data_IF_209050030772
#
_entry.id   IF_209050030772
#
_cell.length_a   1.000
_cell.length_b   1.000
_cell.length_c   1.000
_cell.angle_alpha   90.00
_cell.angle_beta   90.00
_cell.angle_gamma   90.00
#
_symmetry.space_group_name_H-M   'P 1'
#
loop_
_entity.id
_entity.type
_entity.pdbx_description
1 polymer ?
#
# COMPACT_ATOMS: atom_id res chain seq x y z
N UNK A 1 -20.39 -6.39 31.60
CA UNK A 1 -20.18 -4.41 30.86
C UNK A 1 -20.83 -3.92 30.50
N UNK A 2 -22.16 -4.48 30.19
CA UNK A 2 -23.39 -3.33 29.48
C UNK A 2 -24.26 -2.49 30.56
N UNK A 3 -24.38 -3.67 31.81
CA UNK A 3 -24.73 -2.94 33.01
C UNK A 3 -23.57 -1.88 33.89
N UNK A 4 -22.94 -2.26 33.85
CA UNK A 4 -21.76 -1.19 34.13
C UNK A 4 -21.99 0.21 33.29
N UNK A 5 -21.81 0.25 32.11
CA UNK A 5 -22.26 1.39 30.93
C UNK A 5 -23.56 2.16 31.63
N UNK A 6 -24.70 1.60 31.83
CA UNK A 6 -25.96 1.61 32.25
C UNK A 6 -25.73 2.84 33.72
N UNK A 7 -25.63 1.62 34.36
CA UNK A 7 -25.44 2.12 35.96
C UNK A 7 -24.86 3.48 36.27
N UNK A 8 -23.64 3.76 34.99
CA UNK A 8 -22.68 5.15 34.77
C UNK A 8 -22.91 6.15 34.13
N UNK A 9 -24.56 5.89 33.94
CA UNK A 9 -24.86 7.44 32.79
C UNK A 9 -24.43 7.62 31.87
N UNK A 10 -23.80 6.58 31.25
CA UNK A 10 -23.16 6.80 29.71
C UNK A 10 -24.19 7.61 29.03
N UNK A 11 -23.34 8.62 28.50
CA UNK A 11 -23.95 9.72 27.27
C UNK A 11 -23.43 9.58 26.19
N UNK A 12 -24.08 9.09 24.62
CA UNK A 12 -23.55 9.10 23.98
C UNK A 12 -23.80 10.45 23.17
N UNK A 13 -23.15 11.26 22.63
CA UNK A 13 -23.07 12.32 21.77
C UNK A 13 -22.50 12.13 20.23
N UNK A 14 -23.52 12.26 20.00
CA UNK A 14 -23.24 12.61 17.87
C UNK A 14 -22.72 13.65 17.30
N UNK A 15 -21.43 14.00 16.99
CA UNK A 15 -21.34 14.65 15.96
C UNK A 15 -21.39 14.14 14.64
N UNK A 16 -22.48 15.65 13.77
CA UNK A 16 -22.03 15.51 12.54
C UNK A 16 -21.10 16.59 11.91
N UNK A 17 -19.70 15.81 11.07
CA UNK A 17 -18.58 16.57 10.71
C UNK A 17 -19.69 16.71 8.81
N UNK A 18 -19.61 17.76 8.32
CA UNK A 18 -19.94 18.55 6.96
C UNK A 18 -19.19 19.33 6.62
N UNK A 19 -18.76 19.54 5.20
CA UNK A 19 -18.43 18.43 4.77
C UNK A 19 -17.41 17.53 5.32
N UNK A 20 -17.63 15.95 4.89
CA UNK A 20 -16.68 14.93 5.66
C UNK A 20 -16.63 14.18 4.65
N UNK A 21 -15.06 13.37 4.38
CA UNK A 21 -15.22 12.63 3.67
C UNK A 21 -14.40 11.12 3.93
N UNK A 22 -14.88 9.98 3.95
CA UNK A 22 -14.33 8.95 4.71
C UNK A 22 -13.62 7.81 3.53
N UNK A 23 -12.30 7.34 3.66
CA UNK A 23 -11.25 6.55 3.56
C UNK A 23 -11.44 5.02 3.84
N UNK A 24 -11.84 4.14 3.29
CA UNK A 24 -12.09 2.59 3.38
C UNK A 24 -11.51 1.68 3.39
N UNK A 25 -10.11 1.22 3.69
CA UNK A 25 -9.14 0.71 3.33
C UNK A 25 -9.27 -1.04 3.98
N UNK A 26 -10.20 -1.63 3.13
CA UNK A 26 -11.05 -3.57 3.78
C UNK A 26 -10.43 -4.11 2.41
N UNK A 27 -9.30 -3.57 1.30
CA UNK A 27 -8.57 -4.55 0.87
C UNK A 27 -7.57 -4.08 -0.14
N UNK A 28 -6.66 -4.90 -0.86
CA UNK A 28 -5.40 -4.44 -1.58
C UNK A 28 -6.11 -3.84 -2.72
N UNK A 29 -6.97 -4.11 -3.71
CA UNK A 29 -7.75 -3.19 -4.93
C UNK A 29 -8.03 -2.18 -4.44
N UNK A 30 -8.71 -2.33 -3.12
CA UNK A 30 -9.63 -0.54 -2.73
C UNK A 30 -8.05 0.57 -2.62
N UNK A 31 -7.11 -0.11 -1.68
CA UNK A 31 -5.75 0.56 -1.89
C UNK A 31 -5.28 1.13 -3.03
N UNK A 32 -5.17 0.06 -4.09
CA UNK A 32 -4.64 0.39 -5.25
C UNK A 32 -5.25 2.08 -6.32
N UNK A 33 -6.73 1.48 -5.79
CA UNK A 33 -7.70 2.19 -6.72
C UNK A 33 -7.83 4.01 -6.35
N UNK A 34 -7.23 3.86 -5.01
CA UNK A 34 -7.03 5.36 -4.23
C UNK A 34 -5.86 5.84 -4.31
N UNK A 35 -5.12 4.98 -4.31
CA UNK A 35 -3.63 5.26 -4.61
C UNK A 35 -3.20 5.84 -6.34
N UNK A 36 -3.95 5.23 -7.07
CA UNK A 36 -4.09 5.48 -8.55
C UNK A 36 -4.58 6.49 -9.56
N UNK A 37 -6.05 6.41 -8.40
CA UNK A 37 -7.21 7.26 -9.37
C UNK A 37 -7.97 8.21 -8.19
N UNK A 38 -7.69 7.82 -6.80
CA UNK A 38 -8.60 8.36 -6.09
C UNK A 38 -7.83 9.42 -5.07
N UNK A 39 -6.74 9.99 -5.37
CA UNK A 39 -6.07 11.01 -4.75
C UNK A 39 -6.26 12.38 -5.12
N UNK A 40 -7.18 12.74 -6.48
CA UNK A 40 -7.47 14.03 -6.27
C UNK A 40 -8.63 14.75 -6.03
N UNK A 41 -9.55 13.53 -4.85
CA UNK A 41 -10.67 14.64 -4.20
C UNK A 41 -9.93 14.44 -2.84
N UNK A 42 -8.73 14.38 -2.53
CA UNK A 42 -7.90 14.70 -1.14
C UNK A 42 -6.68 15.65 -0.84
N UNK A 43 -6.55 16.19 -2.89
CA UNK A 43 -5.19 17.08 -2.55
C UNK A 43 -5.57 18.56 -2.22
N UNK A 44 -6.27 18.89 -1.39
CA UNK A 44 -6.81 19.88 -0.68
C UNK A 44 -6.42 19.81 1.00
N UNK A 45 -6.05 18.07 0.83
CA UNK A 45 -5.49 18.34 2.55
C UNK A 45 -4.11 17.96 2.42
N UNK A 46 -3.50 17.81 1.07
CA UNK A 46 -2.34 17.83 0.97
C UNK A 46 -1.52 16.58 0.18
N UNK A 47 -2.61 15.03 -0.13
CA UNK A 47 -2.56 14.39 -0.67
C UNK A 47 -1.92 14.02 -1.85
N UNK A 48 -1.06 13.40 -2.28
CA UNK A 48 -0.55 13.57 -3.58
C UNK A 48 -0.19 12.10 -4.48
N UNK A 49 -0.50 11.39 -5.51
CA UNK A 49 0.63 10.59 -5.90
C UNK A 49 1.70 10.17 -5.90
N UNK A 50 2.53 11.35 -5.78
CA UNK A 50 4.08 10.48 -6.12
C UNK A 50 4.74 11.76 -4.98
N UNK A 51 5.14 11.22 -3.83
CA UNK A 51 5.70 11.82 -2.57
C UNK A 51 7.25 11.97 -2.48
N UNK A 52 7.98 12.42 -2.25
CA UNK A 52 9.20 12.43 -1.71
C UNK A 52 10.11 11.18 -2.90
N UNK A 53 9.66 11.28 -4.06
CA UNK A 53 10.42 9.95 -4.80
C UNK A 53 11.11 11.11 -5.91
N UNK A 54 11.78 9.91 -6.54
CA UNK A 54 13.07 10.27 -7.70
C UNK A 54 12.20 10.11 -8.82
N UNK A 55 10.93 9.98 -8.85
CA UNK A 55 10.12 9.91 -10.30
C UNK A 55 8.88 11.18 -10.62
N UNK A 56 8.58 11.23 -11.53
CA UNK A 56 7.33 12.28 -11.71
C UNK A 56 6.04 11.67 -12.34
N UNK A 57 6.83 10.02 -12.80
CA UNK A 57 5.54 9.35 -13.83
C UNK A 57 4.76 8.37 -13.29
N UNK A 58 5.62 7.45 -11.99
CA UNK A 58 5.10 6.73 -11.10
C UNK A 58 4.57 7.37 -10.14
N UNK A 59 3.23 6.48 -9.51
CA UNK A 59 2.84 6.86 -8.15
C UNK A 59 3.44 6.06 -7.16
N UNK A 60 4.53 7.12 -6.18
CA UNK A 60 4.81 6.55 -5.38
C UNK A 60 5.38 7.35 -4.12
N UNK A 61 5.46 6.51 -2.92
CA UNK A 61 5.41 7.29 -1.60
C UNK A 61 7.13 6.98 -1.03
N UNK A 62 7.93 8.18 -0.81
CA UNK A 62 9.80 7.74 -0.32
C UNK A 62 10.67 6.93 -0.81
N UNK A 63 10.33 6.97 -2.25
CA UNK A 63 11.12 5.87 -2.98
C UNK A 63 12.14 6.11 -4.09
N UNK A 64 12.74 5.75 -4.27
CA UNK A 64 14.26 5.74 -5.04
C UNK A 64 14.15 4.79 -6.47
N UNK A 65 13.64 5.38 -7.67
CA UNK A 65 13.41 4.47 -8.98
C UNK A 65 14.29 5.19 -9.81
N UNK A 66 15.52 4.39 -10.14
CA UNK A 66 16.82 4.56 -10.98
C UNK A 66 16.50 5.09 -12.35
N UNK A 67 16.92 5.43 -13.12
CA UNK A 67 16.65 5.46 -14.98
C UNK A 67 17.41 4.28 -15.56
N UNK A 68 15.90 3.53 -16.64
CA UNK A 68 15.98 2.51 -16.91
C UNK A 68 15.36 1.72 -16.26
N UNK A 69 14.90 1.50 -15.06
CA UNK A 69 13.65 0.70 -14.54
C UNK A 69 12.32 0.64 -14.90
N UNK A 70 11.58 -0.08 -15.20
CA UNK A 70 10.71 0.25 -16.14
C UNK A 70 9.50 -0.30 -14.73
N UNK A 71 8.61 0.27 -14.77
CA UNK A 71 7.32 0.37 -14.05
C UNK A 71 5.93 0.50 -14.73
N UNK A 72 5.46 -0.66 -15.23
CA UNK A 72 3.91 -0.59 -15.43
C UNK A 72 2.56 -0.02 -15.28
N UNK A 73 2.07 0.59 -15.79
CA UNK A 73 0.87 1.27 -15.11
C UNK A 73 -0.35 0.70 -14.14
N UNK A 74 -0.74 1.80 -12.97
CA UNK A 74 -1.17 1.19 -11.97
C UNK A 74 -0.63 0.28 -10.57
N UNK A 75 0.79 0.53 -11.19
CA UNK A 75 1.16 -0.06 -10.29
C UNK A 75 1.83 1.07 -8.79
N UNK A 76 2.24 0.75 -7.48
CA UNK A 76 2.28 1.62 -6.48
C UNK A 76 3.98 1.33 -6.01
N UNK A 77 4.93 2.02 -5.65
CA UNK A 77 6.04 1.82 -4.73
C UNK A 77 5.51 2.86 -3.56
N UNK A 78 6.24 2.33 -2.67
CA UNK A 78 6.08 2.68 -1.43
C UNK A 78 7.47 2.35 -0.57
N UNK A 79 8.79 3.23 -0.21
CA UNK A 79 9.48 3.54 0.66
C UNK A 79 10.69 2.00 0.32
N UNK A 80 10.69 1.96 -1.23
CA UNK A 80 11.18 0.69 -1.44
C UNK A 80 12.35 1.67 -2.64
N UNK A 81 13.93 0.74 -3.13
CA UNK A 81 14.74 1.29 -3.99
C UNK A 81 14.25 0.02 -5.13
N UNK A 82 14.41 0.77 -6.54
CA UNK A 82 14.15 0.03 -8.04
C UNK A 82 15.36 0.49 -8.32
N UNK A 83 16.15 -0.85 -8.74
CA UNK A 83 16.82 -0.09 -9.77
C UNK A 83 17.10 -0.39 -11.22
N UNK A 84 18.32 0.03 -12.00
CA UNK A 84 18.18 0.48 -13.47
C UNK A 84 17.77 -0.99 -14.54
N UNK A 85 17.86 -1.68 -13.85
CA UNK A 85 17.22 -3.12 -14.68
C UNK A 85 16.01 -3.62 -14.40
N UNK A 86 15.79 -3.09 -12.64
CA UNK A 86 14.25 -4.10 -13.07
C UNK A 86 13.42 -3.75 -13.63
N UNK A 87 12.39 -4.47 -13.75
CA UNK A 87 11.05 -4.53 -14.75
C UNK A 87 10.10 -5.19 -13.57
N UNK A 88 9.17 -3.79 -13.20
CA UNK A 88 7.23 -4.18 -12.41
C UNK A 88 6.50 -4.26 -13.31
N UNK A 89 5.93 -5.32 -13.44
CA UNK A 89 4.34 -5.16 -14.08
C UNK A 89 3.29 -4.30 -13.09
N UNK A 90 2.22 -4.36 -14.23
CA UNK A 90 0.68 -3.60 -13.98
C UNK A 90 0.30 -4.06 -12.68
N UNK A 91 -0.25 -3.01 -12.09
CA UNK A 91 -1.20 -3.48 -10.78
C UNK A 91 -0.51 -3.91 -9.76
N UNK A 92 0.82 -3.43 -9.74
CA UNK A 92 1.61 -4.45 -8.34
C UNK A 92 2.13 -3.38 -7.60
N UNK A 93 1.68 -3.57 -5.93
CA UNK A 93 2.08 -2.84 -5.03
C UNK A 93 3.57 -3.18 -4.50
N UNK A 94 4.85 -2.76 -4.31
CA UNK A 94 5.69 -3.19 -3.64
C UNK A 94 5.98 -1.91 -2.79
N UNK A 95 5.77 -1.97 -1.68
CA UNK A 95 6.17 -1.79 -0.46
C UNK A 95 7.96 -2.37 0.82
N UNK A 96 8.63 -1.30 1.04
CA UNK A 96 9.60 -1.53 2.43
C UNK A 96 10.59 -3.07 1.33
N UNK A 97 10.96 -2.58 -0.11
CA UNK A 97 11.76 -3.45 -0.52
C UNK A 97 12.94 -2.68 -1.28
N UNK A 98 14.00 -3.49 -1.84
CA UNK A 98 15.27 -3.29 -2.80
C UNK A 98 14.87 -4.53 -4.17
N UNK A 99 14.52 -3.73 -5.33
CA UNK A 99 14.68 -4.17 -6.34
C UNK A 99 15.70 -4.09 -7.31
N UNK A 100 16.86 -5.13 -7.85
CA UNK A 100 18.01 -4.69 -8.29
C UNK A 100 17.83 -5.41 -9.92
N UNK A 101 17.77 -6.56 -10.31
CA UNK A 101 17.67 -7.02 -11.42
C UNK A 101 16.59 -7.60 -12.04
N UNK A 102 15.64 -7.91 -10.63
CA UNK A 102 13.99 -8.64 -11.28
C UNK A 102 12.79 -8.22 -11.70
N UNK A 103 12.26 -9.27 -12.17
CA UNK A 103 10.97 -8.98 -12.87
C UNK A 103 10.04 -9.34 -12.67
N UNK A 104 9.54 -8.16 -11.90
CA UNK A 104 8.21 -8.07 -10.89
C UNK A 104 6.41 -8.56 -11.92
N UNK A 105 5.63 -9.81 -11.85
CA UNK A 105 4.75 -9.85 -12.74
C UNK A 105 3.64 -9.13 -12.27
N UNK A 106 2.96 -9.11 -13.46
CA UNK A 106 1.59 -8.14 -12.98
C UNK A 106 1.16 -9.12 -11.85
N UNK A 107 -0.07 -7.99 -10.92
CA UNK A 107 -1.10 -8.41 -10.33
C UNK A 107 -0.45 -8.90 -8.86
N UNK A 108 0.90 -8.73 -8.43
CA UNK A 108 1.51 -8.89 -7.26
C UNK A 108 1.35 -7.60 -6.26
N UNK A 109 1.46 -8.14 -5.43
CA UNK A 109 1.77 -7.76 -4.04
C UNK A 109 3.11 -7.95 -3.13
N UNK A 110 3.79 -6.86 -3.03
CA UNK A 110 5.37 -7.67 -2.58
C UNK A 110 5.69 -6.69 -1.18
N UNK A 111 5.54 -7.14 0.21
CA UNK A 111 5.67 -6.26 0.92
C UNK A 111 6.71 -6.85 2.47
N UNK A 112 7.66 -5.87 2.11
CA UNK A 112 9.28 -6.41 2.48
C UNK A 112 9.09 -5.91 4.41
N UNK A 113 9.56 -6.84 5.18
CA UNK A 113 8.88 -6.57 6.86
C UNK A 113 10.89 -6.25 7.96
N UNK A 114 10.93 -5.77 7.68
CA UNK A 114 12.23 -5.82 9.12
C UNK A 114 12.23 -6.69 9.93
N UNK A 115 13.10 -7.24 10.13
CA UNK A 115 13.32 -8.26 11.48
C UNK A 115 14.50 -7.35 12.83
N UNK A 116 13.59 -8.00 13.80
CA UNK A 116 14.98 -7.53 15.10
C UNK A 116 16.56 -7.73 14.84
N UNK A 117 16.95 -8.95 13.90
CA UNK A 117 18.11 -9.09 13.62
C UNK A 117 18.80 -8.23 12.42
N UNK A 118 17.86 -7.33 11.58
CA UNK A 118 18.29 -6.02 10.47
C UNK A 118 17.81 -6.96 9.32
N UNK A 119 17.69 -8.03 9.18
CA UNK A 119 16.76 -8.41 7.99
C UNK A 119 15.62 -8.16 7.71
N UNK A 120 15.66 -8.06 6.39
CA UNK A 120 14.33 -7.95 5.25
C UNK A 120 13.37 -8.90 5.19
N UNK A 121 12.37 -9.57 5.41
CA UNK A 121 11.52 -11.37 5.05
C UNK A 121 10.55 -10.12 4.06
N UNK A 122 10.55 -10.69 2.75
CA UNK A 122 9.30 -10.37 1.92
C UNK A 122 8.11 -11.21 1.75
N UNK A 123 7.43 -10.84 2.09
CA UNK A 123 5.74 -11.89 1.78
C UNK A 123 5.48 -11.11 0.31
N UNK A 124 5.27 -12.32 -0.19
CA UNK A 124 4.44 -11.88 -2.24
C UNK A 124 2.94 -12.31 -1.98
N UNK A 125 2.64 -12.15 -2.65
CA UNK A 125 0.69 -12.98 -2.82
C UNK A 125 0.31 -11.73 -4.13
N UNK A 126 -0.75 -12.39 -4.29
CA UNK A 126 -1.69 -11.87 -5.28
C UNK A 126 -2.31 -10.54 -5.15
N UNK A 127 -2.45 -9.53 -5.78
CA UNK A 127 -3.35 -8.29 -5.68
C UNK A 127 -4.96 -8.67 -5.25
N UNK A 128 -5.44 -9.64 -5.89
CA UNK A 128 -6.89 -10.25 -5.16
C UNK A 128 -6.82 -11.17 -3.82
N UNK A 129 -6.11 -11.58 -3.37
CA UNK A 129 -5.78 -12.34 -2.16
C UNK A 129 -5.90 -12.47 -1.15
N UNK A 130 -6.59 -12.66 -0.18
CA UNK A 130 -7.06 -12.64 0.81
C UNK A 130 -6.14 -12.42 2.02
N UNK A 131 -5.31 -11.33 2.38
CA UNK A 131 -3.60 -12.00 3.31
C UNK A 131 -4.39 -12.72 4.71
N UNK A 132 -5.73 -12.74 4.79
CA UNK A 132 -6.26 -13.18 6.27
C UNK A 132 -6.55 -14.26 6.65
N UNK A 133 -6.55 -15.17 5.05
CA UNK A 133 -6.66 -16.56 4.79
C UNK A 133 -5.56 -17.27 5.28
N UNK A 134 -5.66 -18.49 6.07
CA UNK A 134 -4.83 -19.08 6.53
C UNK A 134 -4.05 -20.18 5.36
N UNK A 135 -4.64 -20.55 4.03
CA UNK A 135 -4.21 -21.29 2.82
C UNK A 135 -3.78 -20.41 2.04
N UNK A 136 -3.38 -19.49 2.10
CA UNK A 136 -2.04 -18.44 1.86
C UNK A 136 -0.85 -18.80 1.81
N UNK A 137 -0.84 -19.27 3.32
CA UNK A 137 0.47 -19.46 4.13
C UNK A 137 1.20 -20.79 3.98
N UNK A 138 0.45 -21.59 3.62
CA UNK A 138 0.19 -23.62 3.51
C UNK A 138 0.88 -23.65 2.32
N UNK A 139 1.73 -22.79 1.00
CA UNK A 139 2.00 -22.94 0.00
C UNK A 139 3.67 -22.12 -0.27
N UNK A 140 4.16 -21.62 0.54
CA UNK A 140 5.56 -21.01 0.84
C UNK A 140 6.30 -22.27 0.04
N UNK A 141 6.83 -22.43 -1.10
CA UNK A 141 8.03 -22.49 -1.94
C UNK A 141 8.86 -23.30 -0.91
#
# INVERSE_FOLDING_TARGET
>A
MWNIIKKNGFKLKQIKLSPSAMIHFGSIPEIMNLMNKGMDDFRDIGWNNIVNSSTDTVNSYNSILTPGCTVQENSYIEISYIHEKAKVGKNSLLSFIEIEDEVIPDDVVIHGLKQNNGKIVCRIFGINDNPKEEKLFGKAI
#
